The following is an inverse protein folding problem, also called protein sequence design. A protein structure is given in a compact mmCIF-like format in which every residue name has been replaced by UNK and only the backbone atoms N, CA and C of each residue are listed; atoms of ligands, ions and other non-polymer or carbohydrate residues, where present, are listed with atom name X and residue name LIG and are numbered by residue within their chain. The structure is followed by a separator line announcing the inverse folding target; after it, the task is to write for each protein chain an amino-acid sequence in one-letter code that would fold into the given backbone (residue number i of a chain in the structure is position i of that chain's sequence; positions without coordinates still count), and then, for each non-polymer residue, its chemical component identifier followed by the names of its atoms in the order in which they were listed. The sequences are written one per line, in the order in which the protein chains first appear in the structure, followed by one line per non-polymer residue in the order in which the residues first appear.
data_IF_995902970802
#
_entry.id   IF_995902970802
#
_cell.length_a   1.000
_cell.length_b   1.000
_cell.length_c   1.000
_cell.angle_alpha   90.00
_cell.angle_beta   90.00
_cell.angle_gamma   90.00
#
_symmetry.space_group_name_H-M   'P 1'
#
loop_
_entity.id
_entity.type
_entity.pdbx_description
1 polymer ?
#
# COMPACT_ATOMS: atom_id res chain seq x y z
N UNK A 1 52.19 22.66 -24.18
CA UNK A 1 50.38 23.19 -25.10
C UNK A 1 50.13 21.68 -24.88
N UNK A 2 50.28 21.19 -23.53
CA UNK A 2 49.52 19.85 -23.22
C UNK A 2 49.22 20.17 -21.45
N UNK A 3 48.16 20.11 -21.36
CA UNK A 3 46.83 19.83 -20.33
C UNK A 3 46.23 19.71 -20.29
N UNK A 4 44.87 20.24 -21.64
CA UNK A 4 43.57 20.02 -21.55
C UNK A 4 42.92 18.59 -21.91
N UNK A 5 43.70 17.84 -22.13
CA UNK A 5 43.21 16.64 -22.50
C UNK A 5 42.83 15.68 -21.23
N UNK A 6 43.72 15.87 -20.30
CA UNK A 6 43.00 14.57 -18.72
C UNK A 6 41.66 15.54 -18.03
N UNK A 7 41.44 16.86 -18.19
CA UNK A 7 40.33 17.25 -17.80
C UNK A 7 38.73 17.03 -18.41
N UNK A 8 39.39 17.44 -20.09
CA UNK A 8 38.27 16.55 -21.05
C UNK A 8 37.78 14.71 -21.03
N UNK A 9 38.85 14.06 -20.13
CA UNK A 9 38.41 12.95 -20.32
C UNK A 9 37.80 12.54 -18.88
N UNK A 10 38.37 13.32 -17.76
CA UNK A 10 37.55 12.92 -16.52
C UNK A 10 35.91 13.95 -16.65
N UNK A 11 35.59 14.54 -17.35
CA UNK A 11 34.09 15.06 -17.36
C UNK A 11 33.56 14.16 -18.05
N UNK A 12 34.26 13.57 -19.16
CA UNK A 12 33.42 12.47 -20.14
C UNK A 12 33.30 11.11 -19.15
N UNK A 13 34.19 10.66 -18.76
CA UNK A 13 33.91 9.99 -17.32
C UNK A 13 32.94 10.37 -16.35
N UNK A 14 33.04 11.16 -15.71
CA UNK A 14 31.85 11.92 -14.66
C UNK A 14 29.87 11.98 -15.10
N UNK A 15 30.29 11.91 -16.40
CA UNK A 15 28.95 11.94 -17.45
C UNK A 15 28.75 11.16 -17.37
N UNK A 16 29.36 9.98 -17.89
CA UNK A 16 29.06 8.52 -18.52
C UNK A 16 28.72 8.04 -17.20
N UNK A 17 29.44 7.86 -15.84
CA UNK A 17 28.89 7.40 -14.39
C UNK A 17 27.79 8.14 -14.20
N UNK A 18 27.35 9.44 -14.59
CA UNK A 18 25.87 9.67 -13.68
C UNK A 18 24.58 9.61 -14.53
N UNK A 19 25.06 9.51 -16.05
CA UNK A 19 24.19 8.67 -16.85
C UNK A 19 23.50 7.31 -16.68
N UNK A 20 24.55 6.67 -16.27
CA UNK A 20 24.54 5.34 -15.41
C UNK A 20 23.78 5.00 -14.13
N UNK A 21 23.92 6.04 -13.27
CA UNK A 21 23.23 6.03 -12.28
C UNK A 21 22.03 6.46 -12.29
N UNK A 22 21.31 7.37 -13.31
CA UNK A 22 19.97 7.94 -13.99
C UNK A 22 19.06 6.46 -14.82
N UNK A 23 20.01 5.72 -15.07
CA UNK A 23 19.31 4.39 -15.21
C UNK A 23 18.76 3.18 -14.49
N UNK A 24 19.93 3.98 -13.11
CA UNK A 24 19.49 2.63 -12.46
C UNK A 24 18.48 3.69 -11.26
N UNK A 25 17.87 4.45 -11.33
CA UNK A 25 16.11 4.87 -10.52
C UNK A 25 15.54 3.94 -10.55
N UNK A 26 15.14 3.35 -9.65
CA UNK A 26 14.06 2.48 -9.68
C UNK A 26 12.96 3.51 -9.67
N UNK A 27 11.83 2.92 -10.70
CA UNK A 27 10.69 3.52 -11.11
C UNK A 27 9.63 3.17 -10.17
N UNK A 28 9.26 4.45 -9.66
CA UNK A 28 8.38 4.34 -8.18
C UNK A 28 7.10 3.05 -8.75
N UNK A 29 6.86 2.32 -7.71
CA UNK A 29 5.98 1.47 -8.18
C UNK A 29 4.16 2.01 -8.09
N UNK A 30 3.28 1.73 -8.91
CA UNK A 30 2.45 2.78 -8.64
C UNK A 30 0.62 1.88 -8.32
N UNK A 31 -0.05 1.98 -8.11
CA UNK A 31 -0.91 1.20 -7.71
C UNK A 31 -1.48 0.37 -9.29
N UNK A 32 -1.28 1.09 -10.30
CA UNK A 32 -1.60 0.38 -11.46
C UNK A 32 -0.64 -0.97 -11.74
N UNK A 33 0.45 -0.34 -11.21
CA UNK A 33 1.59 -1.93 -11.57
C UNK A 33 1.48 -2.86 -10.63
N UNK A 34 0.79 -2.42 -8.94
CA UNK A 34 0.60 -3.75 -8.56
C UNK A 34 -0.67 -4.58 -8.38
N UNK A 35 -2.32 -3.87 -9.51
CA UNK A 35 -2.95 -4.47 -9.91
C UNK A 35 -2.62 -5.64 -11.06
N UNK A 36 -1.64 -5.09 -11.74
CA UNK A 36 -0.75 -5.68 -13.00
C UNK A 36 -0.43 -6.71 -12.09
N UNK A 37 0.19 -6.89 -11.08
CA UNK A 37 1.00 -8.08 -10.69
C UNK A 37 0.03 -8.79 -9.89
N UNK A 38 -0.97 -8.71 -9.32
CA UNK A 38 -2.18 -9.42 -8.73
C UNK A 38 -3.13 -9.57 -9.09
N UNK A 39 -3.31 -10.18 -10.60
CA UNK A 39 -4.77 -10.41 -11.51
C UNK A 39 -5.59 -10.70 -10.41
N UNK A 40 -6.81 -10.61 -10.59
CA UNK A 40 -7.98 -11.21 -10.06
C UNK A 40 -8.01 -12.66 -10.81
N UNK A 41 -7.27 -13.16 -11.25
CA UNK A 41 -7.89 -14.58 -11.46
C UNK A 41 -7.41 -15.35 -10.52
N UNK A 42 -8.22 -16.00 -10.40
CA UNK A 42 -8.46 -16.58 -8.78
C UNK A 42 -8.00 -18.43 -9.07
N UNK A 43 -7.52 -19.36 -8.49
CA UNK A 43 -7.31 -20.51 -8.42
C UNK A 43 -8.61 -20.88 -8.44
N UNK A 44 -9.85 -20.80 -7.76
CA UNK A 44 -11.07 -21.00 -7.33
C UNK A 44 -12.21 -19.69 -7.45
N UNK A 45 -13.19 -19.83 -8.11
CA UNK A 45 -14.53 -18.73 -7.71
C UNK A 45 -14.10 -18.09 -6.44
N UNK A 46 -14.36 -17.32 -6.42
CA UNK A 46 -14.70 -16.14 -4.92
C UNK A 46 -13.20 -16.04 -4.09
N UNK A 47 -11.78 -16.75 -4.43
CA UNK A 47 -10.64 -16.32 -4.06
C UNK A 47 -9.94 -14.80 -4.23
N UNK A 48 -9.40 -14.37 -3.17
CA UNK A 48 -8.97 -13.04 -3.42
C UNK A 48 -7.68 -13.45 -2.49
N UNK A 49 -6.80 -12.55 -2.25
CA UNK A 49 -5.68 -11.52 -1.58
C UNK A 49 -5.57 -10.47 -0.85
N UNK A 50 -5.00 -10.88 0.19
CA UNK A 50 -5.04 -9.37 1.04
C UNK A 50 -3.20 -9.09 0.79
N UNK A 51 -2.96 -8.07 1.37
CA UNK A 51 -1.37 -7.70 2.34
C UNK A 51 -1.84 -8.26 3.70
N UNK A 52 -1.21 -9.10 4.07
CA UNK A 52 -1.04 -10.03 5.74
C UNK A 52 0.49 -9.16 6.32
N UNK A 53 0.14 -9.11 7.39
CA UNK A 53 1.38 -8.87 8.12
C UNK A 53 1.09 -8.35 9.77
N UNK A 54 1.58 -8.47 10.51
CA UNK A 54 1.56 -8.29 12.31
C UNK A 54 2.63 -7.53 12.72
N UNK A 55 1.66 -6.05 13.16
CA UNK A 55 3.01 -5.05 13.81
C UNK A 55 4.08 -4.66 12.98
N UNK A 56 4.22 -4.51 11.52
CA UNK A 56 5.10 -4.08 11.20
C UNK A 56 5.38 -2.26 11.56
N UNK A 57 6.76 -2.32 11.19
CA UNK A 57 7.20 -0.54 11.87
C UNK A 57 5.96 0.03 10.69
N UNK A 58 5.99 -0.13 9.51
CA UNK A 58 5.51 0.85 8.73
C UNK A 58 4.60 0.24 7.40
N UNK A 59 3.92 0.79 6.61
CA UNK A 59 3.31 0.29 5.56
C UNK A 59 3.94 -0.21 4.77
N UNK A 60 4.93 0.09 4.53
CA UNK A 60 6.09 -0.16 3.36
C UNK A 60 7.12 -1.47 3.91
N UNK A 61 7.39 -2.30 4.42
CA UNK A 61 7.63 -3.25 5.63
C UNK A 61 6.51 -4.28 5.44
N UNK A 62 5.20 -3.92 5.70
CA UNK A 62 4.05 -4.79 5.64
C UNK A 62 3.70 -5.33 4.38
N UNK A 63 4.02 -4.50 3.01
CA UNK A 63 3.77 -4.62 1.91
C UNK A 63 4.81 -5.76 0.93
N UNK A 64 5.78 -5.11 1.45
CA UNK A 64 7.17 -5.66 1.01
C UNK A 64 7.08 -7.34 1.68
N UNK A 65 6.82 -7.64 2.44
CA UNK A 65 7.24 -8.90 2.80
C UNK A 65 5.78 -10.11 3.08
N UNK A 66 4.64 -9.10 2.66
CA UNK A 66 3.37 -9.97 2.97
C UNK A 66 3.14 -11.12 1.77
N UNK A 67 2.98 -12.31 2.60
CA UNK A 67 3.14 -13.95 1.91
C UNK A 67 2.37 -13.60 0.67
N UNK A 68 3.05 -14.25 -0.41
CA UNK A 68 1.47 -14.30 -1.69
C UNK A 68 0.63 -15.32 -1.54
N UNK A 69 -0.18 -15.39 -0.63
CA UNK A 69 -1.21 -16.30 -0.23
C UNK A 69 -2.87 -16.03 -0.46
N UNK A 70 -3.32 -16.72 -1.16
CA UNK A 70 -5.01 -16.53 -0.86
C UNK A 70 -5.48 -16.68 0.40
N UNK A 71 -6.56 -15.74 0.78
CA UNK A 71 -7.36 -15.44 2.23
C UNK A 71 -8.09 -17.01 2.33
N UNK A 72 -8.02 -17.27 3.59
CA UNK A 72 -9.37 -18.30 3.86
C UNK A 72 -10.60 -18.15 3.49
N UNK A 73 -11.41 -19.24 3.17
CA UNK A 73 -12.77 -19.13 2.41
C UNK A 73 -14.02 -18.81 3.58
N UNK A 74 -13.62 -18.67 4.86
CA UNK A 74 -14.48 -17.92 5.78
C UNK A 74 -14.53 -16.34 5.89
N UNK A 75 -12.94 -15.47 4.82
CA UNK A 75 -13.32 -14.27 4.97
C UNK A 75 -13.66 -13.66 3.61
N UNK A 76 -13.81 -12.51 3.53
CA UNK A 76 -14.35 -11.46 2.56
C UNK A 76 -13.59 -10.25 2.53
N UNK A 77 -13.20 -9.85 2.88
CA UNK A 77 -12.59 -8.41 3.37
C UNK A 77 -10.73 -8.26 4.16
N UNK A 78 -10.43 -7.11 3.09
CA UNK A 78 -8.97 -6.88 4.25
C UNK A 78 -9.13 -5.95 5.04
N UNK A 79 -9.20 -6.21 6.23
CA UNK A 79 -8.54 -5.29 7.07
C UNK A 79 -7.21 -4.70 7.48
N UNK A 80 -6.99 -3.49 7.85
CA UNK A 80 -6.23 -2.76 8.01
C UNK A 80 -6.44 -1.96 9.42
N UNK A 81 -5.28 -1.94 10.72
CA UNK A 81 -4.99 -1.46 11.87
C UNK A 81 -3.76 -0.84 11.29
N UNK A 82 -4.12 0.28 11.53
CA UNK A 82 -2.75 1.63 11.60
C UNK A 82 -2.77 2.74 12.83
N UNK A 83 -1.53 1.89 13.80
CA UNK A 83 -1.20 3.07 14.51
C UNK A 83 -0.45 4.12 14.50
N UNK A 84 -0.83 5.32 14.90
CA UNK A 84 0.31 6.73 14.45
C UNK A 84 0.82 6.83 15.90
N UNK A 85 1.95 8.09 15.86
CA UNK A 85 2.26 8.04 17.22
C UNK A 85 1.65 9.78 16.77
N UNK A 86 1.78 10.73 17.94
CA UNK A 86 1.58 12.02 17.82
C UNK A 86 1.93 13.42 17.00
N UNK A 87 3.30 12.58 15.46
CA UNK A 87 3.54 13.42 14.53
C UNK A 87 2.72 12.86 13.70
N UNK A 88 1.83 11.95 13.67
CA UNK A 88 1.46 11.16 12.48
C UNK A 88 2.38 9.92 11.70
N UNK A 89 3.61 9.88 12.60
CA UNK A 89 4.38 8.63 12.07
C UNK A 89 3.97 7.06 12.46
N UNK A 90 3.94 6.50 11.27
CA UNK A 90 4.09 4.99 11.77
C UNK A 90 4.52 4.56 12.85
N UNK A 91 3.23 4.06 14.00
CA UNK A 91 3.94 3.16 14.74
C UNK A 91 3.77 1.85 14.68
N UNK A 92 3.06 1.37 14.16
CA UNK A 92 3.01 -0.23 13.84
C UNK A 92 1.92 -0.40 12.80
N UNK A 93 1.63 -1.32 11.81
CA UNK A 93 0.49 -1.60 11.18
C UNK A 93 0.54 -3.29 11.22
N UNK A 94 -0.62 -3.62 11.09
CA UNK A 94 -1.56 -5.02 10.96
C UNK A 94 -2.24 -5.12 9.89
N UNK A 95 -2.54 -6.21 9.00
CA UNK A 95 -3.56 -5.94 7.77
C UNK A 95 -3.55 -7.84 7.81
N UNK A 96 -4.90 -8.11 7.54
CA UNK A 96 -5.24 -9.60 7.31
C UNK A 96 -6.60 -9.57 6.72
N UNK A 97 -6.93 -10.77 6.05
CA UNK A 97 -7.92 -11.67 5.83
C UNK A 97 -9.13 -11.38 6.73
N UNK A 98 -10.46 -10.87 6.39
CA UNK A 98 -11.45 -10.58 7.60
C UNK A 98 -12.81 -10.96 7.26
N UNK A 99 -13.05 -11.54 7.88
CA UNK A 99 -14.99 -11.65 8.32
C UNK A 99 -15.32 -10.36 8.14
N UNK A 100 -16.86 -10.09 8.06
CA UNK A 100 -17.43 -9.30 8.14
C UNK A 100 -17.73 -8.44 9.82
N UNK A 101 -17.42 -9.33 10.38
CA UNK A 101 -17.73 -9.14 11.72
C UNK A 101 -16.44 -8.29 12.48
N UNK A 102 -15.50 -8.71 12.04
CA UNK A 102 -14.01 -7.41 12.09
C UNK A 102 -13.88 -6.11 11.68
N UNK A 103 -15.29 -6.14 10.64
CA UNK A 103 -15.26 -4.64 9.93
C UNK A 103 -16.41 -4.02 10.27
N UNK A 104 -17.26 -4.58 11.05
CA UNK A 104 -17.78 -3.77 11.44
C UNK A 104 -17.61 -2.25 12.89
N UNK A 105 -16.37 -2.29 12.96
CA UNK A 105 -16.09 -0.95 13.25
C UNK A 105 -14.70 -0.04 12.36
N UNK A 106 -14.96 0.13 11.98
CA UNK A 106 -14.32 1.04 11.12
C UNK A 106 -14.31 2.70 11.76
N UNK A 107 -13.00 3.46 11.42
CA UNK A 107 -12.81 4.71 12.16
C UNK A 107 -11.49 4.91 13.35
N UNK A 108 -11.20 6.18 13.58
CA UNK A 108 -10.41 6.39 14.01
C UNK A 108 -10.60 6.64 15.33
N UNK A 109 -9.15 6.69 16.58
CA UNK A 109 -9.63 6.88 18.30
C UNK A 109 -8.32 7.02 18.49
N UNK A 110 -8.19 8.22 19.64
CA UNK A 110 -7.12 8.73 19.60
C UNK A 110 -6.84 8.19 21.24
N UNK A 111 -5.73 7.55 21.37
CA UNK A 111 -5.63 6.64 22.85
C UNK A 111 -4.90 8.04 24.19
N UNK A 112 -5.70 8.40 24.42
CA UNK A 112 -5.62 9.69 25.34
C UNK A 112 -4.54 9.71 26.64
N UNK A 113 -4.13 8.41 26.40
CA UNK A 113 -3.02 8.21 28.00
C UNK A 113 -1.34 8.20 27.20
N UNK A 114 -1.32 7.88 25.92
CA UNK A 114 0.15 8.31 24.88
C UNK A 114 0.10 9.06 23.67
N UNK A 115 -0.71 9.60 23.09
CA UNK A 115 -0.96 10.05 22.22
C UNK A 115 -0.85 9.76 20.74
N UNK A 116 -0.88 8.32 21.12
CA UNK A 116 -0.70 7.63 19.96
C UNK A 116 -2.61 7.82 19.22
N UNK A 117 -2.56 7.46 17.92
CA UNK A 117 -4.36 7.49 17.36
C UNK A 117 -3.81 5.84 16.39
N UNK A 118 -5.03 5.37 16.80
CA UNK A 118 -5.35 3.86 15.86
C UNK A 118 -6.73 4.25 15.37
N UNK A 119 -6.33 3.99 13.38
CA UNK A 119 -7.35 3.90 12.36
C UNK A 119 -7.60 2.59 12.44
N UNK A 120 -8.89 2.10 11.90
CA UNK A 120 -9.17 1.11 11.35
C UNK A 120 -9.57 1.46 9.65
N UNK A 121 -9.49 0.45 8.87
CA UNK A 121 -9.93 0.01 7.61
C UNK A 121 -10.48 -1.15 7.26
N UNK A 122 -11.53 -1.16 6.52
CA UNK A 122 -11.81 -2.14 5.57
C UNK A 122 -12.05 -2.03 3.83
N UNK A 123 -11.87 -2.99 3.13
CA UNK A 123 -12.06 -3.21 1.73
C UNK A 123 -12.54 -4.68 1.24
N UNK A 124 -12.93 -4.28 0.58
CA UNK A 124 -13.64 -5.73 -0.70
C UNK A 124 -12.36 -5.84 -2.16
N UNK A 125 -12.14 -6.73 -2.59
CA UNK A 125 -11.48 -6.95 -3.14
C UNK A 125 -10.32 -7.37 -3.32
N UNK A 126 -9.70 -8.35 -4.49
CA UNK A 126 -8.03 -8.58 -4.32
C UNK A 126 -6.66 -7.22 -4.09
N UNK A 127 -6.43 -7.75 -3.08
CA UNK A 127 -5.08 -7.15 -2.79
C UNK A 127 -5.47 -5.69 -2.51
N UNK A 128 -6.98 -5.16 -1.84
CA UNK A 128 -7.42 -3.95 -2.08
C UNK A 128 -6.94 -3.00 -0.60
N UNK A 129 -6.33 -3.47 0.19
CA UNK A 129 -5.43 -2.31 1.15
C UNK A 129 -4.13 -2.64 1.02
N UNK A 130 -3.92 -1.65 0.06
CA UNK A 130 -2.28 -1.58 -0.27
C UNK A 130 -1.94 -0.24 0.72
N UNK A 131 -2.89 0.35 0.76
CA UNK A 131 -2.86 1.83 1.62
C UNK A 131 -3.24 1.78 3.09
N UNK A 132 -2.40 2.69 4.31
CA UNK A 132 -2.94 2.80 5.34
C UNK A 132 -4.22 3.74 5.71
N UNK A 133 -4.81 3.44 6.44
CA UNK A 133 -5.58 4.48 7.27
C UNK A 133 -5.01 5.56 7.70
N UNK A 134 -4.78 6.57 7.64
CA UNK A 134 -4.83 7.74 8.51
C UNK A 134 -5.23 8.92 8.81
N UNK A 135 -6.78 8.99 8.57
CA UNK A 135 -7.39 10.08 9.23
C UNK A 135 -8.99 9.00 9.12
N UNK A 136 -9.87 9.80 9.64
CA UNK A 136 -11.50 8.94 9.26
C UNK A 136 -11.78 9.19 8.31
N UNK A 137 -11.43 9.90 7.05
CA UNK A 137 -12.03 9.79 6.27
C UNK A 137 -11.45 8.49 5.29
N UNK A 138 -10.07 7.98 5.36
CA UNK A 138 -9.62 7.01 5.54
C UNK A 138 -9.86 5.59 6.04
N UNK A 139 -10.42 5.73 7.05
CA UNK A 139 -10.68 4.70 8.25
C UNK A 139 -12.31 4.19 7.95
N UNK A 140 -12.68 3.69 6.94
CA UNK A 140 -13.83 3.70 6.32
C UNK A 140 -13.88 1.44 6.10
N UNK A 141 -14.87 1.43 5.54
CA UNK A 141 -15.44 0.05 4.75
C UNK A 141 -15.88 0.91 3.51
N UNK A 142 -14.76 0.32 2.65
CA UNK A 142 -14.91 0.01 1.32
C UNK A 142 -15.89 -1.07 0.89
N UNK A 143 -16.69 -0.91 0.28
CA UNK A 143 -17.76 -2.79 -0.64
C UNK A 143 -16.75 -2.24 -1.88
N UNK A 144 -16.48 -1.44 -2.40
CA UNK A 144 -15.71 -1.26 -3.69
C UNK A 144 -14.81 -1.71 -4.24
N UNK A 145 -14.21 -2.97 -5.33
CA UNK A 145 -12.68 -2.72 -5.68
C UNK A 145 -12.09 -1.59 -6.15
N UNK A 146 -11.03 -1.37 -5.73
CA UNK A 146 -9.70 -0.23 -6.16
C UNK A 146 -9.23 0.12 -7.10
N UNK A 147 -10.88 -0.77 -8.44
CA UNK A 147 -10.66 -0.71 -10.05
C UNK A 147 -11.73 -0.27 -10.90
N UNK A 148 -12.93 0.19 -9.84
CA UNK A 148 -14.26 0.55 -10.23
C UNK A 148 -14.42 2.10 -10.09
N UNK A 149 -13.45 3.06 -9.71
CA UNK A 149 -13.59 4.70 -10.31
C UNK A 149 -13.53 5.27 -11.36
N UNK A 150 -14.29 4.35 -12.46
CA UNK A 150 -15.25 5.07 -13.78
C UNK A 150 -16.59 4.88 -13.47
N UNK A 151 -17.06 6.20 -12.75
CA UNK A 151 -18.79 6.57 -13.36
C UNK A 151 -19.89 5.72 -12.16
N UNK A 152 -20.00 6.24 -11.03
CA UNK A 152 -20.89 6.15 -9.94
C UNK A 152 -21.04 8.07 -10.16
N UNK A 153 -21.17 8.49 -11.31
CA UNK A 153 -22.17 9.56 -11.37
C UNK A 153 -23.32 9.71 -12.68
N UNK A 154 -24.43 10.15 -12.00
CA UNK A 154 -25.42 10.23 -13.71
C UNK A 154 -25.98 9.24 -13.64
N UNK A 155 -26.75 8.60 -13.47
CA UNK A 155 -27.67 7.57 -14.34
C UNK A 155 -29.05 7.65 -13.02
N UNK A 156 -29.62 8.35 -12.34
CA UNK A 156 -30.77 8.60 -11.81
C UNK A 156 -31.26 9.71 -11.98
N UNK A 157 -31.82 10.46 -12.58
CA UNK A 157 -32.49 11.79 -13.24
C UNK A 157 -32.98 12.03 -14.30
#
# INVERSE_FOLDING_TARGET
MTEAWPAVAWILMLISVSERMKAAQSRDFTMKDIIHLHPSTTPHPGGFKCFTCQDAADNYECNRWAPDVYCPKDTRYCYTLHTMDSRGDSASVTKRCATLEHCRSTGCVNITHNGFQVCTSCCEGNICNVLVPRNDSGAVFSAAPLGSSAECGWAWM
#
